data_IF_314397296007
#
_entry.id   IF_314397296007
#
_cell.length_a   1.000
_cell.length_b   1.000
_cell.length_c   1.000
_cell.angle_alpha   90.00
_cell.angle_beta   90.00
_cell.angle_gamma   90.00
#
_symmetry.space_group_name_H-M   'P 1'
#
loop_
_entity.id
_entity.type
_entity.pdbx_description
1 polymer ?
#
# COMPACT_ATOMS: atom_id res chain seq x y z
N UNK A 1 -8.16 -70.36 -3.84
CA UNK A 1 -8.68 -68.84 -4.00
C UNK A 1 -7.26 -67.98 -2.93
N UNK A 2 -7.06 -67.80 -3.46
CA UNK A 2 -5.97 -66.59 -2.76
C UNK A 2 -6.53 -65.43 -2.27
N UNK A 3 -5.65 -64.34 -1.18
CA UNK A 3 -4.67 -64.40 -0.53
C UNK A 3 -4.87 -63.58 0.72
N UNK A 4 -3.99 -64.01 1.65
CA UNK A 4 -3.40 -62.82 3.40
C UNK A 4 -3.41 -61.32 2.94
N UNK A 5 -4.15 -60.96 4.07
CA UNK A 5 -3.35 -59.56 4.47
C UNK A 5 -2.80 -59.74 5.63
N UNK A 6 -0.79 -59.29 5.86
CA UNK A 6 -0.66 -59.13 6.88
C UNK A 6 -0.51 -57.85 7.65
N UNK A 7 -0.19 -57.86 9.09
CA UNK A 7 -0.32 -56.93 10.03
C UNK A 7 1.21 -55.90 9.82
N UNK A 8 1.61 -54.93 9.92
CA UNK A 8 1.95 -53.98 9.87
C UNK A 8 1.79 -52.79 11.18
N UNK A 9 3.10 -52.07 11.86
CA UNK A 9 2.98 -51.37 13.30
C UNK A 9 3.17 -50.06 12.93
N UNK A 10 2.90 -49.35 13.91
CA UNK A 10 2.73 -47.77 13.71
C UNK A 10 4.00 -46.83 13.18
N UNK A 11 3.91 -46.01 12.07
CA UNK A 11 4.99 -44.93 11.59
C UNK A 11 4.53 -44.18 11.73
N UNK A 12 5.01 -43.40 12.21
CA UNK A 12 4.77 -41.51 12.52
C UNK A 12 5.56 -41.26 11.25
N UNK A 13 4.69 -40.24 10.65
CA UNK A 13 4.99 -38.98 9.73
C UNK A 13 4.46 -37.85 10.57
N UNK A 14 4.94 -37.07 11.43
CA UNK A 14 4.51 -35.69 11.50
C UNK A 14 4.76 -35.33 10.28
N UNK A 15 3.22 -34.51 9.97
CA UNK A 15 3.70 -33.97 8.64
C UNK A 15 4.25 -32.70 9.03
N UNK A 16 5.26 -32.60 8.51
CA UNK A 16 6.57 -31.49 9.10
C UNK A 16 6.01 -30.52 7.94
N UNK A 17 4.90 -29.89 8.37
CA UNK A 17 4.88 -28.24 7.94
C UNK A 17 6.19 -27.61 7.46
N UNK A 18 6.46 -28.14 6.70
CA UNK A 18 7.99 -27.43 5.32
C UNK A 18 7.41 -26.15 5.62
N UNK A 19 8.45 -25.23 6.96
CA UNK A 19 8.64 -23.99 7.24
C UNK A 19 8.85 -23.46 6.05
N UNK A 20 7.98 -23.11 4.90
CA UNK A 20 8.42 -22.40 3.66
C UNK A 20 9.88 -21.49 3.91
N UNK A 21 10.76 -21.13 3.31
CA UNK A 21 11.90 -20.48 3.75
C UNK A 21 11.01 -19.07 3.19
N UNK A 22 10.84 -18.08 3.74
CA UNK A 22 11.44 -16.49 3.40
C UNK A 22 9.96 -15.42 2.14
N UNK A 23 8.85 -15.97 1.92
CA UNK A 23 7.88 -15.48 1.24
C UNK A 23 7.61 -14.38 1.94
N UNK A 24 7.42 -13.19 1.20
CA UNK A 24 7.70 -11.83 2.05
C UNK A 24 5.90 -12.12 3.43
N UNK A 25 5.80 -11.81 4.18
CA UNK A 25 4.63 -12.11 5.16
C UNK A 25 3.82 -11.23 4.69
N UNK A 26 4.28 -9.80 4.20
CA UNK A 26 3.34 -8.88 4.03
C UNK A 26 3.70 -7.68 2.65
N UNK A 27 3.19 -7.45 1.84
CA UNK A 27 3.38 -6.42 0.53
C UNK A 27 2.88 -5.28 1.30
N UNK A 28 3.36 -4.40 1.52
CA UNK A 28 3.02 -2.77 1.36
C UNK A 28 3.01 -2.08 0.13
N UNK A 29 1.56 -2.47 -0.64
CA UNK A 29 1.20 -1.28 -2.05
C UNK A 29 0.99 -0.08 -1.67
N UNK A 30 1.80 0.86 -2.08
CA UNK A 30 1.45 2.42 -2.43
C UNK A 30 1.74 2.59 -3.89
N UNK A 31 -0.12 3.36 -4.21
CA UNK A 31 -0.28 3.69 -5.34
C UNK A 31 -0.14 5.00 -5.01
N UNK A 32 0.47 5.54 -6.58
CA UNK A 32 0.72 7.11 -6.32
C UNK A 32 -0.30 7.59 -7.84
N UNK A 33 -1.45 8.20 -7.82
CA UNK A 33 -2.03 8.72 -8.74
C UNK A 33 -1.20 9.53 -9.55
N UNK A 34 -1.09 9.40 -11.38
CA UNK A 34 -0.52 10.02 -12.05
C UNK A 34 -0.66 11.56 -12.01
N UNK A 35 -1.37 12.16 -11.46
CA UNK A 35 -1.79 13.72 -11.44
C UNK A 35 -1.21 13.83 -9.65
N UNK A 36 -1.19 13.36 -9.02
CA UNK A 36 -0.55 13.53 -7.73
C UNK A 36 0.99 13.12 -7.45
N UNK A 37 1.76 13.73 -8.22
CA UNK A 37 3.18 13.49 -8.28
C UNK A 37 4.31 13.61 -6.91
N UNK A 38 3.75 13.36 -5.75
CA UNK A 38 4.36 13.19 -4.35
C UNK A 38 4.24 12.31 -3.55
N UNK A 39 3.29 11.54 -3.51
CA UNK A 39 2.88 10.68 -3.02
C UNK A 39 4.03 9.34 -3.68
N UNK A 40 5.43 9.85 -2.49
CA UNK A 40 6.38 8.96 -2.24
C UNK A 40 5.96 8.15 -1.01
N UNK A 41 5.90 6.68 -0.82
CA UNK A 41 5.86 6.04 -0.13
C UNK A 41 7.28 6.01 0.67
N UNK A 42 7.30 7.05 1.79
CA UNK A 42 8.03 7.38 2.55
C UNK A 42 8.14 6.39 3.27
N UNK A 43 9.23 5.35 3.89
CA UNK A 43 9.29 4.01 5.07
C UNK A 43 10.00 5.03 6.03
N UNK A 44 9.43 5.85 6.41
CA UNK A 44 10.05 6.99 7.14
C UNK A 44 10.67 6.19 8.82
N UNK A 45 9.95 4.83 9.14
CA UNK A 45 10.28 3.97 10.54
C UNK A 45 11.39 2.89 10.26
N UNK A 46 11.40 1.92 8.92
CA UNK A 46 12.02 0.98 8.90
C UNK A 46 13.30 0.92 7.89
N UNK A 47 14.12 1.88 8.09
CA UNK A 47 15.23 1.71 7.05
C UNK A 47 16.19 0.57 7.89
N UNK A 48 16.49 0.99 9.15
CA UNK A 48 17.50 -0.01 9.80
C UNK A 48 16.98 -1.94 8.81
N UNK A 49 15.67 -1.76 9.00
CA UNK A 49 15.60 -3.77 8.46
C UNK A 49 15.43 -3.53 7.45
N UNK A 50 15.35 -2.74 6.10
CA UNK A 50 15.99 -3.00 5.01
C UNK A 50 17.08 -2.96 4.97
N UNK A 51 17.88 -2.09 5.55
CA UNK A 51 19.55 -2.44 5.51
C UNK A 51 19.89 -3.93 5.91
N UNK A 52 19.14 -4.25 7.23
CA UNK A 52 19.44 -5.33 7.55
C UNK A 52 18.93 -6.79 6.75
N UNK A 53 18.40 -6.27 5.28
CA UNK A 53 17.54 -6.95 4.26
C UNK A 53 16.15 -8.12 4.54
N UNK A 54 16.12 -7.74 6.06
CA UNK A 54 14.60 -7.92 6.74
C UNK A 54 13.52 -7.62 6.08
N UNK A 55 13.29 -6.46 5.75
CA UNK A 55 12.50 -6.35 4.47
C UNK A 55 13.16 -5.88 2.89
N UNK A 56 12.38 -6.25 1.91
CA UNK A 56 12.75 -6.53 0.84
C UNK A 56 11.74 -5.18 0.13
N UNK A 57 12.47 -4.70 -0.74
CA UNK A 57 11.69 -3.26 -1.13
C UNK A 57 11.96 -3.49 -2.60
N UNK A 58 10.31 -3.40 -3.19
CA UNK A 58 10.50 -3.23 -5.01
C UNK A 58 9.77 -2.29 -5.18
N UNK A 59 10.60 -1.34 -6.37
CA UNK A 59 10.33 -0.16 -7.22
C UNK A 59 10.59 -0.75 -8.36
N UNK A 60 9.70 0.79 -8.78
CA UNK A 60 9.91 0.50 -10.77
C UNK A 60 8.94 0.09 -11.53
N UNK A 61 7.88 -0.05 -10.64
CA UNK A 61 6.78 -1.00 -11.23
C UNK A 61 5.46 -0.96 -10.56
N UNK A 62 4.43 -0.59 -10.97
CA UNK A 62 3.01 -0.10 -9.92
C UNK A 62 2.62 -1.71 -10.14
N UNK A 63 1.68 -1.96 -9.02
CA UNK A 63 1.06 -3.15 -8.74
C UNK A 63 -0.67 -2.95 -9.41
N UNK A 64 -0.70 -4.12 -10.84
CA UNK A 64 -1.78 -4.02 -11.78
C UNK A 64 -2.92 -4.53 -10.47
N UNK A 65 -2.89 -5.90 -10.34
CA UNK A 65 -3.74 -6.81 -10.09
C UNK A 65 -3.43 -7.55 -8.60
N UNK A 66 -4.35 -7.33 -7.16
CA UNK A 66 -4.21 -8.73 -6.49
C UNK A 66 -4.91 -9.94 -6.88
N UNK A 67 -4.35 -10.55 -6.58
CA UNK A 67 -4.93 -12.21 -6.72
C UNK A 67 -4.69 -12.90 -5.59
N UNK A 68 -5.73 -14.38 -5.54
CA UNK A 68 -5.88 -14.53 -4.62
C UNK A 68 -4.86 -15.23 -3.65
N UNK A 69 -3.55 -15.64 -4.26
CA UNK A 69 -2.45 -16.06 -3.84
C UNK A 69 -0.97 -14.86 -3.59
N UNK A 70 -1.41 -13.47 -4.32
CA UNK A 70 -0.24 -12.54 -4.13
C UNK A 70 -0.84 -11.20 -4.63
N UNK A 71 0.25 -10.46 -5.38
CA UNK A 71 0.00 -9.62 -6.54
C UNK A 71 0.95 -9.42 -7.68
N UNK A 72 0.49 -8.51 -8.61
CA UNK A 72 1.12 -8.67 -10.05
C UNK A 72 1.37 -7.49 -10.48
N UNK A 73 2.71 -7.00 -10.82
CA UNK A 73 3.12 -5.70 -11.32
C UNK A 73 2.88 -5.61 -12.65
N UNK A 74 3.20 -4.16 -12.98
CA UNK A 74 2.86 -3.96 -14.52
C UNK A 74 3.81 -4.49 -15.69
N UNK A 75 5.16 -4.80 -14.99
CA UNK A 75 5.96 -5.56 -15.81
C UNK A 75 5.46 -6.91 -16.18
N UNK A 76 4.38 -7.56 -15.42
CA UNK A 76 3.98 -8.82 -15.55
C UNK A 76 4.78 -9.51 -14.35
N UNK A 77 5.74 -9.28 -13.36
CA UNK A 77 6.00 -10.26 -12.28
C UNK A 77 4.91 -10.62 -11.26
N UNK A 78 4.98 -11.66 -11.00
CA UNK A 78 4.14 -12.18 -10.11
C UNK A 78 4.87 -11.88 -8.22
N UNK A 79 4.41 -11.60 -7.30
CA UNK A 79 4.77 -11.52 -5.40
C UNK A 79 3.85 -12.58 -5.04
N UNK A 80 4.23 -13.46 -4.42
CA UNK A 80 3.05 -14.53 -3.76
C UNK A 80 3.20 -13.68 -2.44
N UNK A 81 1.98 -13.31 -1.75
CA UNK A 81 1.83 -13.08 -0.39
C UNK A 81 0.70 -13.46 0.37
N UNK A 82 0.75 -13.64 1.43
CA UNK A 82 -0.36 -14.34 2.22
C UNK A 82 -1.06 -13.48 2.88
N UNK A 83 -0.11 -12.34 2.98
CA UNK A 83 -0.81 -10.89 3.63
C UNK A 83 -0.57 -9.83 2.69
N UNK A 84 -1.72 -9.05 2.45
CA UNK A 84 -1.74 -7.87 1.22
C UNK A 84 -1.99 -6.56 2.51
N UNK A 85 -1.18 -5.52 2.41
CA UNK A 85 -1.57 -4.62 3.58
C UNK A 85 -1.84 -3.64 2.03
N UNK A 86 -2.81 -2.89 2.35
CA UNK A 86 -3.37 -1.21 1.63
C UNK A 86 -2.93 -0.43 2.29
N UNK A 87 -1.57 0.25 2.30
CA UNK A 87 -1.19 1.50 2.50
C UNK A 87 -1.35 2.58 2.24
N UNK A 88 -2.25 2.53 0.99
CA UNK A 88 -2.27 3.81 -0.19
C UNK A 88 -2.54 5.12 0.04
N UNK A 89 -2.63 5.72 1.66
CA UNK A 89 -2.86 6.84 2.22
C UNK A 89 -4.74 7.05 1.83
N UNK A 90 -4.27 8.38 1.91
CA UNK A 90 -6.28 9.01 1.85
C UNK A 90 -5.76 9.91 0.65
N UNK A 91 -7.26 10.24 0.17
CA UNK A 91 -8.00 11.34 -1.08
C UNK A 91 -7.16 12.11 -0.62
N UNK A 92 -7.32 13.53 -1.52
CA UNK A 92 -6.84 14.71 -1.49
C UNK A 92 -8.24 15.30 -0.50
N UNK A 93 -8.16 16.33 0.45
CA UNK A 93 -9.07 16.79 0.80
C UNK A 93 -9.92 18.08 -0.12
N UNK A 94 -9.69 17.96 -1.14
CA UNK A 94 -10.76 18.80 -1.38
C UNK A 94 -12.25 17.99 -2.02
N UNK A 95 -12.45 16.40 -2.25
CA UNK A 95 -13.94 16.21 -1.99
C UNK A 95 -14.67 16.38 -0.91
N UNK A 96 -13.71 15.94 -0.01
CA UNK A 96 -14.73 16.27 1.57
C UNK A 96 -15.31 17.53 1.63
N UNK A 97 -14.50 18.60 1.37
CA UNK A 97 -14.93 19.95 1.52
C UNK A 97 -15.74 20.24 0.22
N UNK A 98 -15.57 20.04 -0.70
CA UNK A 98 -16.98 20.79 -1.97
C UNK A 98 -18.00 20.16 -0.97
N UNK A 99 -17.93 18.69 -0.75
CA UNK A 99 -19.11 17.84 -0.36
C UNK A 99 -20.00 19.05 0.88
N UNK A 100 -19.08 19.15 1.53
CA UNK A 100 -19.45 20.25 2.60
C UNK A 100 -20.12 21.87 2.39
N UNK A 101 -19.21 22.37 1.22
CA UNK A 101 -19.90 23.76 1.37
C UNK A 101 -20.10 23.87 0.21
N UNK A 102 -20.25 23.00 -0.73
CA UNK A 102 -21.01 23.10 -2.42
C UNK A 102 -19.60 22.87 -3.19
N UNK A 103 -19.74 22.73 -4.47
CA UNK A 103 -18.78 22.82 -5.69
C UNK A 103 -18.17 23.93 -6.20
N UNK A 104 -19.16 25.07 -5.50
CA UNK A 104 -18.46 26.43 -6.24
C UNK A 104 -17.73 26.86 -5.37
N UNK A 105 -17.99 27.15 -4.10
CA UNK A 105 -17.31 27.19 -3.06
C UNK A 105 -16.17 26.42 -2.73
N UNK A 106 -16.29 25.49 -2.68
CA UNK A 106 -15.15 24.00 -2.55
C UNK A 106 -13.90 23.93 -3.59
N UNK A 107 -14.17 24.41 -4.45
CA UNK A 107 -13.39 25.12 -5.76
C UNK A 107 -12.47 26.06 -5.70
N UNK A 108 -12.63 27.03 -4.84
CA UNK A 108 -12.19 28.06 -4.46
C UNK A 108 -10.74 28.01 -3.24
N UNK A 109 -10.98 27.05 -2.62
CA UNK A 109 -10.36 26.60 -1.30
C UNK A 109 -8.42 26.09 -2.13
N UNK A 110 -7.41 26.41 -2.05
CA UNK A 110 -6.77 25.96 -2.22
C UNK A 110 -6.23 24.29 -2.08
N UNK A 111 -5.07 23.58 -2.62
CA UNK A 111 -5.01 22.41 -2.03
C UNK A 111 -4.17 23.12 -0.53
N UNK A 112 -4.70 22.09 0.33
CA UNK A 112 -4.37 22.20 1.90
C UNK A 112 -2.86 21.59 1.65
N UNK A 113 -1.83 22.17 2.32
CA UNK A 113 -0.74 21.56 2.81
C UNK A 113 0.04 21.82 1.06
N UNK A 114 1.50 21.88 0.90
CA UNK A 114 2.45 22.53 0.17
C UNK A 114 2.76 23.62 -0.17
N UNK A 115 3.63 24.22 -1.24
CA UNK A 115 4.32 25.41 -0.77
C UNK A 115 3.50 26.49 -1.81
N UNK A 116 3.48 27.65 -1.52
CA UNK A 116 2.86 28.57 -2.80
C UNK A 116 4.55 29.47 -3.38
N UNK A 117 3.97 30.17 -4.11
CA UNK A 117 4.93 31.01 -5.13
C UNK A 117 6.07 31.67 -3.74
N UNK A 118 5.45 32.30 -2.93
CA UNK A 118 6.20 32.62 -1.52
C UNK A 118 6.71 31.79 -1.03
N UNK A 119 7.03 30.77 -0.96
CA UNK A 119 7.23 28.74 0.01
C UNK A 119 6.76 29.53 1.52
N UNK A 120 5.53 29.80 1.21
CA UNK A 120 4.38 29.02 2.55
C UNK A 120 3.12 28.11 2.31
N UNK A 121 3.00 27.88 3.40
CA UNK A 121 2.07 26.73 3.38
C UNK A 121 0.49 27.06 2.84
N UNK A 122 0.30 26.71 1.80
CA UNK A 122 -0.91 26.49 1.38
C UNK A 122 -2.30 25.85 2.20
N UNK A 123 -3.10 26.96 2.19
CA UNK A 123 -4.36 26.44 2.66
C UNK A 123 -4.90 26.27 3.90
N UNK A 124 -3.63 26.69 4.95
CA UNK A 124 -3.78 26.51 6.23
C UNK A 124 -3.79 27.85 7.30
N UNK A 125 -3.62 29.18 6.55
CA UNK A 125 -3.69 30.56 7.44
C UNK A 125 -3.71 31.62 6.68
N UNK A 126 -3.75 31.21 5.13
CA UNK A 126 -4.36 32.76 4.17
C UNK A 126 -5.66 32.97 4.42
N UNK A 127 -6.38 33.53 4.18
CA UNK A 127 -7.41 34.13 3.92
C UNK A 127 -7.85 33.63 2.42
N UNK A 128 -8.77 33.08 1.96
CA UNK A 128 -8.92 32.28 1.03
C UNK A 128 -9.82 33.28 0.42
N UNK A 129 -9.11 34.08 -1.13
CA UNK A 129 -9.72 34.91 -1.75
C UNK A 129 -11.46 33.98 -1.87
N UNK A 130 -12.60 35.18 -1.81
CA UNK A 130 -14.13 35.00 -2.37
C UNK A 130 -14.62 33.98 -1.41
N UNK A 131 -14.05 33.68 -0.16
CA UNK A 131 -14.45 32.92 0.86
C UNK A 131 -14.08 33.72 2.43
N UNK A 132 -14.42 34.89 2.84
CA UNK A 132 -14.15 35.69 3.64
C UNK A 132 -14.87 34.49 5.29
N UNK A 133 -13.74 34.67 5.83
CA UNK A 133 -13.56 34.37 7.22
C UNK A 133 -13.40 32.54 7.19
N UNK A 134 -12.71 32.04 5.91
CA UNK A 134 -12.29 30.49 5.89
C UNK A 134 -11.12 30.67 5.64
#
# INVERSE_FOLDING_TARGET
>A
MAAAWPTHSPSAAASTTSVRPSLPLAIFCSYSEPRKAHARATVICAGQQIVDGKIKVEFGSEVTRITATGVVFADGRALPADIVIVATEFDDTSAPICKLIGEDDGAKVPRIWGLNKEREPRGVWHEIEGLPNM
#
